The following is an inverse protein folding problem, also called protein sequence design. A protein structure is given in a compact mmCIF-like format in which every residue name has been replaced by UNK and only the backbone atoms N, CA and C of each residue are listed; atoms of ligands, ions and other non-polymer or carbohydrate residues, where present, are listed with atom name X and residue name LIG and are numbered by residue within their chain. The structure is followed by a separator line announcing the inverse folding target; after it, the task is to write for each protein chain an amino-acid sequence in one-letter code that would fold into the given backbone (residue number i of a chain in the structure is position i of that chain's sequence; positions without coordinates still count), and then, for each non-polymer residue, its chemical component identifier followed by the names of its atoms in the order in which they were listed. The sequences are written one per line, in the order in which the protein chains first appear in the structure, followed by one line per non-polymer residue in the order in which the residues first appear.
data_IF_125253458968
#
_entry.id   IF_125253458968
#
_cell.length_a   1.000
_cell.length_b   1.000
_cell.length_c   1.000
_cell.angle_alpha   90.00
_cell.angle_beta   90.00
_cell.angle_gamma   90.00
#
_symmetry.space_group_name_H-M   'P 1'
#
loop_
_entity.id
_entity.type
_entity.pdbx_description
1 polymer ?
#
# COMPACT_ATOMS: atom_id res chain seq x y z
N UNK A 1 -13.40 8.44 -8.25
CA UNK A 1 -12.49 9.96 -8.22
C UNK A 1 -13.69 10.38 -9.17
N UNK A 2 -14.23 10.38 -10.77
CA UNK A 2 -14.78 11.29 -10.82
C UNK A 2 -15.81 12.12 -10.63
N UNK A 3 -16.42 11.59 -9.34
CA UNK A 3 -17.34 12.54 -8.44
C UNK A 3 -17.06 13.33 -7.33
N UNK A 4 -15.40 13.42 -7.51
CA UNK A 4 -15.19 14.47 -6.88
C UNK A 4 -14.72 13.90 -5.31
N UNK A 5 -14.89 12.58 -5.38
CA UNK A 5 -15.04 12.64 -3.57
C UNK A 5 -13.89 12.03 -3.04
N UNK A 6 -14.18 12.32 -1.76
CA UNK A 6 -12.57 11.41 -1.07
C UNK A 6 -12.61 9.08 -0.93
N UNK A 7 -11.72 9.00 -1.10
CA UNK A 7 -11.57 7.97 -1.35
C UNK A 7 -11.07 7.14 -0.34
N UNK A 8 -11.55 6.23 0.27
CA UNK A 8 -10.19 5.13 0.93
C UNK A 8 -9.91 4.03 0.43
N UNK A 9 -8.62 4.24 -0.38
CA UNK A 9 -8.45 3.64 -1.16
C UNK A 9 -7.79 1.79 -0.03
N UNK A 10 -8.06 0.95 0.23
CA UNK A 10 -7.46 -0.42 0.76
C UNK A 10 -7.09 -1.27 -0.70
N UNK A 11 -7.97 -0.85 -1.68
CA UNK A 11 -7.35 -1.72 -2.60
C UNK A 11 -6.10 -1.63 -3.39
N UNK A 12 -5.10 -1.77 -2.59
CA UNK A 12 -3.82 -1.18 -3.75
C UNK A 12 -3.58 -1.99 -5.13
N UNK A 13 -4.59 -3.30 -5.45
CA UNK A 13 -4.43 -3.30 -7.18
C UNK A 13 -5.11 -2.39 -7.92
N UNK A 14 -6.02 -1.81 -7.62
CA UNK A 14 -6.60 -0.84 -8.88
C UNK A 14 -5.50 0.33 -8.84
N UNK A 15 -4.69 0.93 -7.45
CA UNK A 15 -3.28 1.81 -8.01
C UNK A 15 -2.32 0.83 -8.76
N UNK A 16 -1.80 -0.43 -8.69
CA UNK A 16 -0.64 -1.12 -8.94
C UNK A 16 -1.04 -1.14 -10.60
N UNK A 17 -2.16 -1.45 -11.09
CA UNK A 17 -2.71 -1.80 -12.43
C UNK A 17 -3.04 -0.32 -13.47
N UNK A 18 -3.50 0.52 -12.62
CA UNK A 18 -4.17 1.90 -13.58
C UNK A 18 -2.64 2.81 -12.90
N UNK A 19 -1.80 2.85 -11.76
CA UNK A 19 -0.93 3.56 -11.67
C UNK A 19 -1.03 5.20 -12.30
N UNK A 20 -0.50 5.98 -13.30
CA UNK A 20 -0.64 6.97 -13.47
C UNK A 20 -1.86 7.23 -14.24
N UNK A 21 -2.95 6.73 -14.87
CA UNK A 21 -4.18 7.06 -15.32
C UNK A 21 -4.94 6.62 -13.72
N UNK A 22 -4.88 6.55 -12.86
CA UNK A 22 -5.41 5.97 -11.90
C UNK A 22 -5.28 7.45 -10.79
N UNK A 23 -3.69 8.34 -10.63
CA UNK A 23 -3.49 9.76 -10.54
C UNK A 23 -4.12 10.64 -11.00
N UNK A 24 -3.79 10.29 -12.28
CA UNK A 24 -4.44 11.50 -13.09
C UNK A 24 -5.77 12.38 -12.95
N UNK A 25 -6.66 10.75 -12.87
CA UNK A 25 -8.12 10.93 -12.51
C UNK A 25 -7.91 11.68 -11.13
N UNK A 26 -7.78 11.37 -10.36
CA UNK A 26 -8.01 12.18 -9.09
C UNK A 26 -7.44 13.47 -8.48
N UNK A 27 -6.71 13.71 -9.54
CA UNK A 27 -6.30 15.34 -9.59
C UNK A 27 -7.40 15.90 -10.55
N UNK A 28 -7.90 15.50 -11.63
CA UNK A 28 -8.81 15.86 -13.03
C UNK A 28 -9.67 16.45 -12.29
N UNK A 29 -10.13 15.72 -10.90
CA UNK A 29 -11.49 15.76 -10.64
C UNK A 29 -11.57 16.06 -8.98
N UNK A 30 -10.01 16.63 -8.57
CA UNK A 30 -10.41 16.73 -7.21
C UNK A 30 -10.21 15.85 -6.15
N UNK A 31 -10.35 14.69 -6.55
CA UNK A 31 -10.60 13.70 -5.66
C UNK A 31 -9.41 13.91 -4.32
N UNK A 32 -10.13 13.45 -3.54
CA UNK A 32 -9.09 13.15 -2.17
C UNK A 32 -8.49 11.64 -1.74
N UNK A 33 -7.41 11.30 -2.37
CA UNK A 33 -7.30 9.83 -1.98
C UNK A 33 -6.69 9.29 -0.77
N UNK A 34 -7.30 9.10 0.18
CA UNK A 34 -6.41 8.59 1.71
C UNK A 34 -6.05 6.89 1.38
N UNK A 35 -4.68 6.80 1.76
CA UNK A 35 -4.75 5.39 1.57
C UNK A 35 -4.89 4.64 3.20
N UNK A 36 -5.23 3.08 3.06
CA UNK A 36 -6.19 2.73 4.34
C UNK A 36 -5.16 1.60 4.37
N UNK A 37 -4.15 0.67 3.35
CA UNK A 37 -3.09 -0.13 3.79
C UNK A 37 -2.14 0.20 4.58
N UNK A 38 -2.04 -0.48 5.67
CA UNK A 38 -1.24 -0.11 6.83
C UNK A 38 0.21 0.57 6.76
N UNK A 39 0.84 0.06 5.87
CA UNK A 39 2.39 0.64 5.53
C UNK A 39 2.13 1.89 5.01
N UNK A 40 1.67 2.16 3.93
CA UNK A 40 1.01 2.96 3.16
C UNK A 40 0.14 4.29 4.10
N UNK A 41 -0.33 4.11 4.98
CA UNK A 41 -0.92 4.81 5.63
C UNK A 41 -0.02 5.42 7.22
N UNK A 42 0.93 4.49 7.33
CA UNK A 42 2.03 4.46 8.25
C UNK A 42 2.76 5.87 8.12
N UNK A 43 2.96 5.52 6.51
CA UNK A 43 4.02 6.52 5.72
C UNK A 43 3.54 8.02 5.95
N UNK A 44 2.05 7.78 5.40
CA UNK A 44 1.26 8.92 5.16
C UNK A 44 1.48 9.96 6.29
N UNK A 45 0.71 9.05 7.69
CA UNK A 45 0.73 10.08 9.19
C UNK A 45 2.31 10.58 9.60
N UNK A 46 3.20 9.70 8.92
CA UNK A 46 5.30 10.44 9.16
C UNK A 46 5.00 11.45 7.94
N UNK A 47 4.65 11.25 6.97
CA UNK A 47 5.02 12.36 6.16
C UNK A 47 4.48 14.03 6.15
N UNK A 48 5.80 15.37 6.35
CA UNK A 48 5.08 16.20 6.60
C UNK A 48 3.50 16.84 5.84
N UNK A 49 2.63 17.92 6.39
CA UNK A 49 1.60 18.51 5.75
C UNK A 49 1.45 18.67 4.05
N UNK A 50 2.30 19.52 3.86
CA UNK A 50 2.30 19.59 2.04
C UNK A 50 3.02 18.40 1.33
N UNK A 51 3.14 17.27 1.89
CA UNK A 51 3.37 15.81 0.58
C UNK A 51 1.71 15.24 0.93
N UNK A 52 1.69 15.29 2.22
CA UNK A 52 -0.33 14.73 2.66
C UNK A 52 -1.21 15.20 1.56
N UNK A 53 -0.87 17.00 1.77
CA UNK A 53 -2.06 17.53 0.40
C UNK A 53 -1.79 17.79 -0.83
N UNK A 54 -0.15 17.45 -1.48
CA UNK A 54 0.12 16.88 -3.05
C UNK A 54 0.58 15.42 -2.97
N UNK A 55 -0.14 14.85 -2.42
CA UNK A 55 -0.13 13.06 -2.56
C UNK A 55 0.03 12.81 -4.00
N UNK A 56 1.28 12.07 -4.44
CA UNK A 56 1.46 11.63 -5.80
C UNK A 56 2.10 13.06 -6.97
N UNK A 57 2.41 13.67 -5.94
CA UNK A 57 2.87 14.91 -6.67
C UNK A 57 3.54 15.94 -6.49
N UNK A 58 3.80 15.92 -4.92
CA UNK A 58 4.87 16.62 -4.32
C UNK A 58 5.94 16.07 -4.17
N UNK A 59 7.17 16.87 -4.20
CA UNK A 59 8.56 16.00 -4.63
C UNK A 59 8.54 16.09 -3.20
N UNK A 60 9.35 14.59 -2.71
CA UNK A 60 10.33 14.23 -1.54
C UNK A 60 11.18 15.04 -0.99
N UNK A 61 11.86 15.44 -1.62
CA UNK A 61 13.91 15.70 -1.31
C UNK A 61 13.33 17.07 -0.97
N UNK A 62 12.46 18.01 -1.55
CA UNK A 62 12.27 19.18 -1.46
C UNK A 62 11.02 19.48 0.10
N UNK A 63 10.78 18.42 0.60
CA UNK A 63 10.35 18.37 1.86
C UNK A 63 11.32 17.78 3.07
N UNK A 64 12.48 17.69 2.68
CA UNK A 64 13.20 17.00 3.56
C UNK A 64 13.28 15.50 3.85
N UNK A 65 12.20 14.63 2.59
CA UNK A 65 12.27 13.26 2.65
C UNK A 65 13.46 12.48 1.84
N UNK A 66 14.01 11.82 2.67
CA UNK A 66 15.50 11.37 1.84
C UNK A 66 15.01 9.74 1.51
N UNK A 67 14.17 9.40 1.91
CA UNK A 67 13.81 7.79 1.70
C UNK A 67 12.50 7.14 2.68
N UNK A 68 11.66 6.21 1.84
CA UNK A 68 10.71 5.55 2.75
C UNK A 68 11.24 4.45 3.07
N UNK A 69 10.77 4.10 4.31
CA UNK A 69 10.96 2.52 4.75
C UNK A 69 9.65 1.51 4.90
N UNK A 70 9.77 0.42 3.91
CA UNK A 70 8.60 -0.24 3.96
C UNK A 70 8.86 -1.39 4.34
N UNK A 71 8.15 -1.53 5.60
CA UNK A 71 8.31 -3.05 6.98
C UNK A 71 7.37 -3.71 5.68
N UNK A 72 8.18 -4.77 6.09
CA UNK A 72 7.01 -6.63 6.00
C UNK A 72 7.50 -7.44 7.17
N UNK A 73 6.29 -8.67 7.31
CA UNK A 73 6.43 -9.44 8.45
C UNK A 73 7.52 -10.23 7.67
N UNK A 74 7.20 -10.81 6.72
CA UNK A 74 8.05 -11.80 5.72
C UNK A 74 7.10 -12.90 6.03
N UNK A 75 5.61 -12.90 5.92
CA UNK A 75 4.93 -14.31 6.20
C UNK A 75 5.32 -15.62 7.14
N UNK A 76 4.29 -16.12 6.70
CA UNK A 76 4.30 -17.62 7.44
C UNK A 76 5.35 -18.40 7.19
N UNK A 77 5.94 -18.24 5.86
CA UNK A 77 7.48 -19.24 5.91
C UNK A 77 8.38 -18.24 5.64
N UNK A 78 8.35 -17.22 6.41
CA UNK A 78 9.71 -16.32 6.75
C UNK A 78 11.10 -17.26 7.29
N UNK A 79 10.86 -18.52 8.14
CA UNK A 79 11.69 -19.53 8.51
C UNK A 79 11.84 -20.62 7.40
N UNK A 80 11.12 -20.85 6.71
CA UNK A 80 10.34 -22.06 5.79
C UNK A 80 11.95 -22.43 5.15
N UNK A 81 12.58 -23.72 5.21
CA UNK A 81 13.98 -23.88 3.93
C UNK A 81 13.51 -24.11 2.78
N UNK A 82 14.52 -23.59 1.82
CA UNK A 82 14.17 -23.76 0.38
C UNK A 82 13.87 -24.75 0.05
N UNK A 83 14.04 -25.79 0.49
CA UNK A 83 13.63 -27.46 0.27
C UNK A 83 12.09 -27.63 0.05
N UNK A 84 11.53 -27.00 1.15
CA UNK A 84 10.51 -27.51 1.95
C UNK A 84 9.57 -26.43 0.93
N UNK A 85 9.22 -25.28 0.47
CA UNK A 85 8.58 -24.57 -0.04
C UNK A 85 8.24 -25.15 -1.25
N UNK A 86 8.47 -26.26 -1.70
CA UNK A 86 7.91 -26.64 -3.10
C UNK A 86 6.61 -27.82 -2.12
N UNK A 87 6.58 -27.99 -1.20
CA UNK A 87 5.30 -28.90 -0.46
C UNK A 87 4.35 -28.18 0.28
N UNK A 88 4.09 -26.83 0.16
CA UNK A 88 3.59 -25.86 1.46
C UNK A 88 1.76 -25.82 0.52
N UNK A 89 0.90 -26.19 1.32
CA UNK A 89 -0.58 -25.81 1.18
C UNK A 89 -1.04 -24.77 0.99
N UNK A 90 -2.33 -24.16 0.47
CA UNK A 90 -2.83 -23.19 0.55
C UNK A 90 -3.25 -22.87 2.37
N UNK A 91 -4.11 -23.64 2.47
CA UNK A 91 -4.12 -23.60 4.61
C UNK A 91 -2.60 -23.13 5.03
N UNK A 92 -1.69 -23.73 4.66
CA UNK A 92 -0.23 -23.34 5.67
C UNK A 92 -0.44 -21.58 5.18
N UNK A 93 -0.31 -21.26 3.70
CA UNK A 93 0.31 -19.81 3.38
C UNK A 93 -1.02 -18.74 4.01
N UNK A 94 -2.16 -19.32 4.09
CA UNK A 94 -3.13 -18.29 5.27
C UNK A 94 -3.05 -18.25 6.34
N UNK A 95 -2.22 -19.18 7.35
CA UNK A 95 -1.78 -18.93 8.26
C UNK A 95 -1.13 -17.89 8.85
N UNK A 96 -0.74 -16.70 8.75
CA UNK A 96 -0.38 -15.53 8.94
C UNK A 96 -0.37 -14.89 10.33
N UNK A 97 1.06 -15.30 10.91
CA UNK A 97 1.37 -15.04 12.26
C UNK A 97 0.53 -14.30 13.40
N UNK A 98 0.89 -12.62 12.48
CA UNK A 98 0.51 -11.42 13.21
C UNK A 98 -1.16 -11.02 12.83
N UNK A 99 -2.06 -11.51 11.51
CA UNK A 99 -2.90 -10.90 11.10
C UNK A 99 -4.51 -11.89 10.13
N UNK A 100 -5.61 -11.37 10.56
CA UNK A 100 -6.32 -12.23 9.98
C UNK A 100 -6.95 -11.45 8.60
N UNK A 101 -6.58 -12.42 7.87
CA UNK A 101 -6.84 -11.42 6.11
C UNK A 101 -7.66 -12.54 5.52
N UNK A 102 -8.29 -11.65 4.59
CA UNK A 102 -8.75 -13.13 3.13
C UNK A 102 -7.61 -13.63 2.54
N UNK A 103 -8.32 -14.78 2.05
CA UNK A 103 -6.99 -15.82 1.25
C UNK A 103 -6.49 -15.57 -0.06
N UNK A 104 -6.43 -14.36 -0.73
CA UNK A 104 -5.86 -13.58 -1.48
C UNK A 104 -4.52 -12.74 -1.43
N UNK A 105 -5.25 -11.92 0.31
CA UNK A 105 -3.79 -11.44 0.37
C UNK A 105 -3.16 -12.06 1.32
N UNK A 106 -3.40 -13.02 2.02
CA UNK A 106 -2.62 -14.04 2.80
C UNK A 106 -1.80 -14.57 2.17
#
# INVERSE_FOLDING_TARGET
LRAGKRVLLANKESLVTCGRLFMNEVRRHHALLLPVDSEHNAIFQSLPEPLQRGLGYASLNEHGVSRIILTGSGGPFRQTSLAELGIMTPEQACAHPNWSMGRKIS
#
